data_IF_338020154955
#
_entry.id   IF_338020154955
#
_cell.length_a   1.000
_cell.length_b   1.000
_cell.length_c   1.000
_cell.angle_alpha   90.00
_cell.angle_beta   90.00
_cell.angle_gamma   90.00
#
_symmetry.space_group_name_H-M   'P 1'
#
loop_
_entity.id
_entity.type
_entity.pdbx_description
1 polymer ?
#
# COMPACT_ATOMS: atom_id res chain seq x y z
N UNK A 1 5.25 -15.70 14.10
CA UNK A 1 5.57 -14.51 13.17
C UNK A 1 5.63 -15.50 11.77
N UNK A 2 4.49 -14.97 11.03
CA UNK A 2 3.87 -15.79 9.96
C UNK A 2 4.56 -14.55 8.75
N UNK A 3 5.29 -15.23 7.85
CA UNK A 3 6.02 -14.77 6.74
C UNK A 3 5.30 -14.20 5.71
N UNK A 4 4.08 -14.80 5.47
CA UNK A 4 2.96 -14.00 4.68
C UNK A 4 2.26 -12.61 4.94
N UNK A 5 2.40 -12.08 6.45
CA UNK A 5 2.18 -10.90 6.57
C UNK A 5 3.21 -9.79 6.21
N UNK A 6 4.22 -10.14 6.54
CA UNK A 6 5.04 -9.38 6.01
C UNK A 6 5.77 -9.12 4.31
N UNK A 7 5.08 -10.34 3.72
CA UNK A 7 5.31 -9.78 2.34
C UNK A 7 4.10 -9.72 2.08
N UNK A 8 3.05 -9.70 2.14
CA UNK A 8 1.68 -8.86 1.77
C UNK A 8 1.72 -7.41 1.85
N UNK A 9 2.84 -6.93 3.24
CA UNK A 9 2.71 -5.15 2.92
C UNK A 9 3.56 -5.19 1.95
N UNK A 10 4.83 -5.44 2.29
CA UNK A 10 5.74 -5.52 0.90
C UNK A 10 4.96 -5.36 -0.67
N UNK A 11 4.22 -6.74 -0.81
CA UNK A 11 3.30 -6.46 -2.00
C UNK A 11 2.46 -5.36 -2.12
N UNK A 12 1.73 -4.73 -1.18
CA UNK A 12 1.06 -3.35 -1.79
C UNK A 12 1.76 -2.47 -1.87
N UNK A 13 2.87 -2.55 -0.71
CA UNK A 13 3.93 -0.84 -1.55
C UNK A 13 4.56 -1.30 -3.03
N UNK A 14 4.47 -2.80 -3.59
CA UNK A 14 5.16 -2.41 -4.63
C UNK A 14 4.21 -2.44 -5.59
N UNK A 15 3.28 -3.16 -5.46
CA UNK A 15 2.08 -2.69 -5.92
C UNK A 15 1.69 -1.61 -6.35
N UNK A 16 1.39 -0.29 -5.40
CA UNK A 16 1.20 1.16 -5.13
C UNK A 16 2.02 1.66 -5.91
N UNK A 17 3.55 1.41 -5.51
CA UNK A 17 4.95 1.85 -6.61
C UNK A 17 4.47 1.54 -8.05
N UNK A 18 4.19 0.24 -8.41
CA UNK A 18 4.16 0.37 -9.89
C UNK A 18 3.14 0.96 -10.76
N UNK A 19 1.72 1.24 -9.47
CA UNK A 19 0.66 1.92 -10.48
C UNK A 19 0.80 3.11 -10.08
N UNK A 20 1.85 3.43 -9.57
CA UNK A 20 2.55 5.25 -9.61
C UNK A 20 3.10 5.57 -10.79
N UNK A 21 3.92 4.65 -11.44
CA UNK A 21 4.60 4.61 -12.40
C UNK A 21 3.71 4.16 -13.70
N UNK A 22 2.68 3.85 -13.39
CA UNK A 22 1.74 3.07 -14.63
C UNK A 22 1.06 4.48 -15.73
N UNK A 23 1.90 4.67 -16.94
CA UNK A 23 1.89 5.62 -17.86
C UNK A 23 -0.30 5.32 -17.95
N UNK A 24 -1.03 4.52 -17.97
CA UNK A 24 -2.38 4.32 -18.55
C UNK A 24 -2.77 4.93 -17.03
N UNK A 25 -2.22 5.19 -16.56
CA UNK A 25 -3.31 5.89 -15.22
C UNK A 25 -3.25 7.61 -15.52
N UNK A 26 -4.35 8.24 -14.77
CA UNK A 26 -4.57 9.90 -14.67
C UNK A 26 -3.60 9.88 -13.79
N UNK A 27 -2.91 11.61 -14.17
CA UNK A 27 -1.59 11.72 -13.39
C UNK A 27 -2.04 11.89 -12.52
N UNK A 28 -3.52 12.43 -11.85
CA UNK A 28 -4.08 12.81 -10.68
C UNK A 28 -3.71 11.21 -9.95
N UNK A 29 -4.43 10.43 -10.17
CA UNK A 29 -4.07 8.92 -9.53
C UNK A 29 -2.85 8.74 -9.24
N UNK A 30 -1.93 8.58 -10.26
CA UNK A 30 0.06 8.53 -10.38
C UNK A 30 0.18 9.19 -8.69
N UNK A 31 0.00 10.26 -8.92
CA UNK A 31 0.20 11.14 -8.15
C UNK A 31 -0.43 10.68 -6.57
N UNK A 32 -1.81 10.23 -6.20
CA UNK A 32 -2.11 9.74 -5.11
C UNK A 32 -1.14 8.58 -4.76
N UNK A 33 -0.98 7.76 -5.68
CA UNK A 33 -0.69 6.35 -5.29
C UNK A 33 1.05 6.42 -5.09
N UNK A 34 1.76 7.48 -5.31
CA UNK A 34 3.19 7.76 -4.99
C UNK A 34 2.94 8.34 -4.07
N UNK A 35 1.93 9.21 -3.13
CA UNK A 35 1.96 9.64 -1.61
C UNK A 35 1.71 8.84 -0.77
N UNK A 36 0.47 7.45 -0.95
CA UNK A 36 0.33 6.37 -0.29
C UNK A 36 1.54 5.60 -0.02
N UNK A 37 2.23 5.32 -1.18
CA UNK A 37 3.36 4.43 -0.63
C UNK A 37 4.53 5.29 -0.36
N UNK A 38 4.72 6.47 -0.70
CA UNK A 38 5.45 7.30 0.83
C UNK A 38 5.48 7.33 1.64
N UNK A 39 4.19 7.44 2.28
CA UNK A 39 3.07 7.44 3.67
C UNK A 39 3.65 5.72 4.27
N UNK A 40 3.02 5.10 3.34
CA UNK A 40 3.32 3.85 4.04
C UNK A 40 4.43 3.24 4.30
N UNK A 41 5.36 3.46 3.26
CA UNK A 41 7.05 3.47 3.61
C UNK A 41 7.96 3.95 4.58
N UNK A 42 7.47 4.85 5.10
CA UNK A 42 7.69 5.82 5.68
C UNK A 42 7.40 5.36 6.95
N UNK A 43 6.13 4.57 7.45
CA UNK A 43 5.76 4.36 8.20
C UNK A 43 5.99 2.75 8.47
N UNK A 44 6.40 2.43 7.86
CA UNK A 44 6.89 0.75 7.65
C UNK A 44 7.45 0.03 8.97
N UNK A 45 8.29 0.58 9.61
CA UNK A 45 8.68 -0.04 10.71
C UNK A 45 7.91 -0.05 11.84
N UNK A 46 7.37 0.98 11.88
CA UNK A 46 5.76 1.35 12.95
C UNK A 46 4.85 0.26 12.52
N UNK A 47 4.23 0.22 11.65
CA UNK A 47 3.05 -1.27 11.06
C UNK A 47 3.78 -2.39 11.07
N UNK A 48 5.37 -2.20 11.19
CA UNK A 48 5.74 -3.78 11.55
C UNK A 48 5.32 -4.10 12.83
N UNK A 49 5.54 -3.00 13.80
CA UNK A 49 5.47 -3.30 15.23
C UNK A 49 3.90 -3.60 15.75
N UNK A 50 2.91 -2.99 14.45
CA UNK A 50 1.50 -3.18 15.12
C UNK A 50 1.05 -4.68 15.21
N UNK A 51 -0.18 -4.97 15.80
CA UNK A 51 -0.69 -6.41 16.08
C UNK A 51 -1.21 -6.82 15.25
N UNK A 52 -0.91 -7.68 14.74
CA UNK A 52 -1.62 -8.65 13.27
C UNK A 52 -2.87 -8.13 13.15
N UNK A 53 -3.68 -7.81 13.75
CA UNK A 53 -5.27 -7.38 13.36
C UNK A 53 -5.23 -5.98 12.67
N UNK A 54 -4.64 -4.69 13.57
CA UNK A 54 -4.53 -4.05 13.23
C UNK A 54 -3.65 -3.36 11.47
N UNK A 55 -2.83 -3.91 11.74
CA UNK A 55 -1.71 -4.73 10.31
C UNK A 55 -3.13 -5.22 9.36
N UNK A 56 -3.94 -6.00 9.35
CA UNK A 56 -4.77 -6.45 8.68
C UNK A 56 -6.06 -5.47 8.25
N UNK A 57 -5.91 -3.99 8.96
CA UNK A 57 -7.08 -3.10 8.99
C UNK A 57 -6.20 -1.86 8.05
N UNK A 58 -5.33 -1.78 8.07
CA UNK A 58 -4.26 -0.71 7.48
C UNK A 58 -4.41 -1.12 6.04
N UNK A 59 -4.02 -2.78 6.08
CA UNK A 59 -3.42 -3.33 4.61
C UNK A 59 -4.95 -3.37 3.66
N UNK A 60 -6.04 -3.82 4.64
CA UNK A 60 -7.44 -3.96 3.98
C UNK A 60 -7.88 -2.54 3.60
N UNK A 61 -8.07 -1.49 4.26
CA UNK A 61 -8.05 0.20 3.83
C UNK A 61 -6.94 0.37 2.58
N UNK A 62 -5.70 0.21 2.36
CA UNK A 62 -4.81 0.76 1.08
C UNK A 62 -5.15 -0.24 0.38
N UNK A 63 -5.47 -1.37 0.47
CA UNK A 63 -5.73 -2.06 -0.47
C UNK A 63 -7.39 -2.31 -1.58
N UNK A 64 -8.28 -1.21 -0.31
CA UNK A 64 -9.10 -0.86 -1.20
C UNK A 64 -9.53 0.29 -1.97
N UNK A 65 -8.49 1.22 -1.25
CA UNK A 65 -8.07 2.84 -2.11
C UNK A 65 -7.63 2.22 -2.91
N UNK A 66 -6.58 1.45 -3.09
CA UNK A 66 -6.02 1.16 -4.64
C UNK A 66 -7.13 0.90 -5.81
N UNK A 67 -7.81 -0.32 -5.10
CA UNK A 67 -8.86 -0.73 -6.05
C UNK A 67 -10.25 0.50 -6.75
N UNK A 68 -10.06 1.40 -5.34
CA UNK A 68 -10.86 2.48 -5.90
C UNK A 68 -10.96 3.26 -6.72
N UNK A 69 -9.31 3.49 -6.78
CA UNK A 69 -8.38 4.56 -7.90
C UNK A 69 -8.28 3.96 -8.96
N UNK A 70 -8.60 2.53 -9.06
CA UNK A 70 -8.16 1.48 -10.61
C UNK A 70 -9.94 1.89 -10.92
N UNK A 71 -10.88 1.95 -10.48
CA UNK A 71 -12.04 2.00 -11.03
C UNK A 71 -12.44 3.28 -11.97
#
# INVERSE_FOLDING_TARGET
>A
MDVAFTYGLEKAIRHAERLSTDVTMRPAIQRANRLIAQAVRGQLATLKCLPPEDQRRVLGYVGWWLKACLR
#
